data_IF_406559960330
#
_entry.id   IF_406559960330
#
_cell.length_a   1.000
_cell.length_b   1.000
_cell.length_c   1.000
_cell.angle_alpha   90.00
_cell.angle_beta   90.00
_cell.angle_gamma   90.00
#
_symmetry.space_group_name_H-M   'P 1'
#
loop_
_entity.id
_entity.type
_entity.pdbx_description
1 polymer ?
#
# COMPACT_ATOMS: atom_id res chain seq x y z
N UNK A 1 24.90 -9.54 8.77
CA UNK A 1 24.33 -9.21 7.34
C UNK A 1 22.86 -8.65 7.27
N UNK A 2 22.31 -7.72 6.60
CA UNK A 2 21.40 -7.46 5.98
C UNK A 2 20.91 -8.23 4.98
N UNK A 3 20.24 -9.65 5.60
CA UNK A 3 20.03 -10.50 4.47
C UNK A 3 18.52 -11.11 5.08
N UNK A 4 17.99 -12.07 3.61
CA UNK A 4 16.78 -12.86 3.86
C UNK A 4 16.78 -13.46 5.57
N UNK A 5 17.60 -14.14 6.04
CA UNK A 5 17.77 -14.47 7.48
C UNK A 5 17.71 -13.79 8.78
N UNK A 6 18.01 -12.35 8.72
CA UNK A 6 17.89 -11.34 9.46
C UNK A 6 16.32 -11.01 8.87
N UNK A 7 15.68 -10.42 8.36
CA UNK A 7 14.41 -10.08 7.76
C UNK A 7 13.88 -11.44 8.80
N UNK A 8 13.62 -12.68 8.17
CA UNK A 8 13.04 -13.57 9.22
C UNK A 8 12.93 -13.50 9.93
N UNK A 9 14.33 -13.29 10.92
CA UNK A 9 14.27 -13.11 12.74
C UNK A 9 13.83 -11.96 13.05
N UNK A 10 13.51 -11.06 11.84
CA UNK A 10 12.84 -9.61 12.20
C UNK A 10 11.68 -9.67 12.56
N UNK A 11 11.20 -10.73 11.50
CA UNK A 11 9.52 -10.53 11.28
C UNK A 11 8.88 -12.06 12.28
N UNK A 12 10.23 -12.57 12.73
CA UNK A 12 9.47 -13.68 13.78
C UNK A 12 9.28 -12.99 15.54
N UNK A 13 10.17 -12.00 15.43
CA UNK A 13 9.73 -11.11 17.07
C UNK A 13 8.98 -9.98 16.62
N UNK A 14 8.18 -9.79 15.35
CA UNK A 14 6.88 -8.73 15.03
C UNK A 14 5.89 -9.70 15.42
N UNK A 15 6.02 -10.92 14.96
CA UNK A 15 4.53 -11.80 15.27
C UNK A 15 4.67 -12.00 16.59
N UNK A 16 5.96 -12.41 17.24
CA UNK A 16 6.01 -13.35 18.22
C UNK A 16 6.91 -12.42 19.37
N UNK A 17 6.31 -11.03 19.27
CA UNK A 17 7.51 -10.62 20.72
C UNK A 17 7.64 -10.77 22.07
N UNK A 18 8.65 -11.02 22.15
CA UNK A 18 9.44 -11.47 23.58
C UNK A 18 8.69 -10.73 25.20
N UNK A 19 7.92 -11.52 26.10
CA UNK A 19 7.11 -10.92 26.58
C UNK A 19 5.97 -10.23 26.18
N UNK A 20 5.38 -10.43 24.82
CA UNK A 20 4.24 -9.54 24.78
C UNK A 20 4.38 -8.21 24.93
N UNK A 21 5.61 -7.86 24.29
CA UNK A 21 6.31 -6.03 24.58
C UNK A 21 6.14 -5.66 23.32
N UNK A 22 4.78 -4.73 23.04
CA UNK A 22 4.41 -4.13 22.00
C UNK A 22 5.41 -3.18 20.96
N UNK A 23 6.04 -2.32 22.14
CA UNK A 23 6.81 -1.56 21.99
C UNK A 23 8.15 -1.80 21.09
N UNK A 24 8.74 -3.37 21.19
CA UNK A 24 9.48 -3.92 20.32
C UNK A 24 8.61 -4.36 19.53
N UNK A 25 7.43 -4.47 18.95
CA UNK A 25 6.96 -5.13 18.13
C UNK A 25 7.04 -4.06 16.96
N UNK A 26 6.73 -2.91 17.66
CA UNK A 26 6.57 -1.24 16.88
C UNK A 26 7.95 -1.14 16.23
N UNK A 27 9.19 -0.60 17.11
CA UNK A 27 10.15 -0.62 16.78
C UNK A 27 10.84 -1.76 15.58
N UNK A 28 9.97 -2.82 15.42
CA UNK A 28 11.15 -3.54 14.77
C UNK A 28 10.42 -3.48 13.05
N UNK A 29 8.40 -2.99 13.49
CA UNK A 29 8.15 -2.15 12.27
C UNK A 29 8.24 -1.38 11.41
N UNK A 30 8.75 -0.71 12.37
CA UNK A 30 9.88 0.64 11.76
C UNK A 30 11.19 0.57 11.25
N UNK A 31 12.05 -0.49 11.83
CA UNK A 31 13.31 -0.61 10.88
C UNK A 31 12.73 -1.59 9.71
N UNK A 32 11.53 -2.01 9.54
CA UNK A 32 11.25 -3.41 8.46
C UNK A 32 10.77 -1.98 7.43
N UNK A 33 9.89 -1.01 7.79
CA UNK A 33 9.77 -0.40 7.13
C UNK A 33 10.49 0.90 6.17
N UNK A 34 11.79 1.21 7.36
CA UNK A 34 12.78 1.89 6.89
C UNK A 34 14.01 1.51 6.20
N UNK A 35 13.97 -0.47 6.26
CA UNK A 35 14.81 -0.94 5.56
C UNK A 35 13.95 -1.03 3.84
N UNK A 36 12.82 -1.11 3.91
CA UNK A 36 12.25 -1.57 3.13
C UNK A 36 11.93 0.04 1.83
N UNK A 37 12.31 0.84 2.02
CA UNK A 37 12.39 2.14 1.44
C UNK A 37 13.35 2.18 0.80
N UNK A 38 14.68 1.92 0.79
CA UNK A 38 15.85 1.54 -0.28
C UNK A 38 15.51 0.64 -1.32
N UNK A 39 14.65 -0.17 -1.41
CA UNK A 39 14.28 -1.02 -2.78
C UNK A 39 13.58 -0.37 -3.54
N UNK A 40 14.29 0.22 -4.51
CA UNK A 40 13.27 0.41 -6.03
C UNK A 40 12.35 -0.36 -6.49
N UNK A 41 13.45 -1.95 -6.43
CA UNK A 41 12.19 -2.71 -7.63
C UNK A 41 12.30 -4.29 -6.17
N UNK A 42 10.77 -4.95 -6.46
CA UNK A 42 10.34 -5.98 -5.47
C UNK A 42 11.14 -7.17 -5.69
N UNK A 43 11.30 -7.64 -6.94
CA UNK A 43 12.21 -8.49 -7.10
C UNK A 43 13.94 -8.37 -6.36
N UNK A 44 14.28 -7.43 -6.04
CA UNK A 44 15.68 -7.01 -4.94
C UNK A 44 15.94 -6.98 -3.82
N UNK A 45 14.16 -6.60 -3.11
CA UNK A 45 14.02 -6.79 -1.62
C UNK A 45 13.92 -8.08 -1.32
N UNK A 46 15.07 -7.99 -0.12
CA UNK A 46 15.14 -9.60 0.28
C UNK A 46 13.74 -9.68 1.59
N UNK A 47 13.05 -8.36 2.13
CA UNK A 47 11.77 -8.43 2.60
C UNK A 47 10.24 -9.14 1.65
N UNK A 48 10.55 -8.68 0.70
CA UNK A 48 9.33 -9.64 -0.40
C UNK A 48 9.48 -10.60 -0.83
N UNK A 49 10.64 -11.36 -0.36
CA UNK A 49 11.07 -12.23 -0.92
C UNK A 49 10.97 -13.23 0.17
N UNK A 50 11.01 -13.05 1.67
CA UNK A 50 11.00 -13.34 2.40
C UNK A 50 9.04 -13.42 3.01
N UNK A 51 8.84 -12.59 3.07
CA UNK A 51 7.32 -12.52 2.64
C UNK A 51 6.65 -13.02 1.84
N UNK A 52 7.26 -13.35 0.57
CA UNK A 52 6.52 -14.58 -0.30
C UNK A 52 6.80 -15.97 -0.31
N UNK A 53 7.30 -16.01 0.54
CA UNK A 53 7.85 -17.66 1.34
C UNK A 53 6.90 -18.43 2.81
N UNK A 54 6.87 -17.34 3.11
CA UNK A 54 5.95 -17.13 4.70
C UNK A 54 4.17 -16.90 4.36
N UNK A 55 3.80 -17.65 4.93
CA UNK A 55 2.24 -17.98 5.11
C UNK A 55 1.11 -17.53 5.88
N UNK A 56 1.50 -17.50 7.33
CA UNK A 56 0.40 -16.07 7.96
C UNK A 56 1.44 -15.24 8.27
N UNK A 57 0.59 -13.91 8.56
CA UNK A 57 1.21 -13.27 9.31
C UNK A 57 0.09 -12.14 9.75
N UNK A 58 -0.09 -12.26 11.05
CA UNK A 58 -1.63 -11.76 11.82
C UNK A 58 -0.63 -10.40 12.28
N UNK A 59 0.00 -10.18 13.24
CA UNK A 59 0.81 -8.98 14.02
C UNK A 59 0.75 -7.98 13.20
N UNK A 60 1.72 -8.51 11.86
CA UNK A 60 2.51 -7.46 10.82
C UNK A 60 0.93 -7.37 9.54
N UNK A 61 0.48 -7.41 9.22
CA UNK A 61 -0.67 -7.38 8.90
C UNK A 61 -1.76 -6.40 9.54
N UNK A 62 -1.82 -6.57 11.02
CA UNK A 62 -2.79 -5.73 11.94
C UNK A 62 -2.09 -4.61 12.23
N UNK A 63 -1.17 -4.48 12.27
CA UNK A 63 0.09 -3.27 12.99
C UNK A 63 -0.12 -2.03 11.47
N UNK A 64 0.02 -3.07 10.10
CA UNK A 64 0.17 -2.26 8.97
C UNK A 64 -1.24 -1.69 8.60
N UNK A 65 -2.32 -2.27 8.77
CA UNK A 65 -3.32 -1.58 8.76
C UNK A 65 -3.74 -0.64 9.60
N UNK A 66 -3.68 -0.96 10.95
CA UNK A 66 -3.67 0.55 11.72
C UNK A 66 -2.90 1.09 11.72
N UNK A 67 -1.50 1.56 10.98
CA UNK A 67 -0.49 2.60 10.69
C UNK A 67 -1.68 3.58 9.34
N UNK A 68 -1.63 2.69 8.28
CA UNK A 68 -2.35 2.60 7.35
C UNK A 68 -3.74 3.30 7.64
N UNK A 69 -4.62 3.23 8.09
CA UNK A 69 -5.62 3.87 9.14
C UNK A 69 -5.15 5.30 9.51
N UNK A 70 -4.21 5.02 10.33
CA UNK A 70 -3.87 6.70 11.33
C UNK A 70 -3.24 7.60 10.49
N UNK A 71 -2.93 6.96 9.40
CA UNK A 71 -2.13 7.65 7.90
C UNK A 71 -0.42 8.32 8.79
N UNK A 72 -0.04 7.68 9.37
CA UNK A 72 1.14 7.33 10.31
C UNK A 72 2.51 6.98 9.65
N UNK A 73 3.67 8.25 9.22
CA UNK A 73 4.66 7.40 8.74
C UNK A 73 5.37 7.06 10.03
N UNK A 74 6.10 6.01 10.63
CA UNK A 74 6.99 5.41 11.48
C UNK A 74 8.31 6.06 11.40
N UNK A 75 8.69 6.34 9.99
CA UNK A 75 9.67 6.46 9.76
C UNK A 75 10.29 7.62 9.07
N UNK A 76 9.20 8.49 9.71
CA UNK A 76 9.14 10.09 9.26
C UNK A 76 9.79 10.82 10.66
N UNK A 77 11.18 10.26 10.82
CA UNK A 77 11.75 10.52 12.45
C UNK A 77 12.11 12.31 12.10
N UNK A 78 12.45 12.92 10.51
CA UNK A 78 13.25 14.10 10.36
C UNK A 78 12.18 14.32 9.35
N UNK A 79 11.64 15.84 9.44
CA UNK A 79 11.17 16.66 8.56
C UNK A 79 12.49 17.36 7.84
N UNK A 80 12.88 16.40 7.19
CA UNK A 80 14.24 16.71 6.35
C UNK A 80 13.11 17.45 4.60
N UNK A 81 13.22 17.78 3.82
CA UNK A 81 12.73 18.51 2.69
C UNK A 81 12.69 17.71 1.80
N UNK A 82 12.95 16.33 1.73
CA UNK A 82 13.66 15.33 0.49
C UNK A 82 11.71 14.93 0.44
N UNK A 83 11.10 15.06 -0.57
CA UNK A 83 10.13 14.23 -1.14
C UNK A 83 10.12 12.41 -0.57
N UNK A 84 10.27 11.90 0.74
CA UNK A 84 10.78 10.56 0.70
C UNK A 84 9.18 10.24 0.62
N UNK A 85 8.81 8.86 -0.36
CA UNK A 85 7.30 8.28 -0.23
C UNK A 85 7.48 7.83 1.00
N UNK A 86 6.16 7.80 1.39
CA UNK A 86 5.57 7.20 2.97
C UNK A 86 6.07 6.10 3.00
N UNK A 87 6.48 5.67 4.07
CA UNK A 87 6.96 4.35 4.01
C UNK A 87 6.19 2.95 4.24
N UNK A 88 4.53 3.27 4.80
CA UNK A 88 3.41 2.13 4.86
C UNK A 88 3.49 2.08 3.33
N UNK A 89 3.01 3.56 2.66
CA UNK A 89 1.97 3.22 1.43
C UNK A 89 3.09 2.47 0.57
N UNK A 90 3.94 3.10 0.62
CA UNK A 90 5.21 1.86 -0.38
C UNK A 90 5.30 0.78 -0.14
N UNK A 91 5.46 0.16 1.40
CA UNK A 91 5.67 -1.06 2.11
C UNK A 91 4.24 -1.81 1.19
N UNK A 92 2.78 -1.19 1.09
CA UNK A 92 1.54 -1.73 0.85
C UNK A 92 2.32 -2.23 -0.51
N UNK A 93 2.28 -1.32 -1.68
CA UNK A 93 2.56 -0.92 -2.83
C UNK A 93 3.83 -2.31 -2.99
N UNK A 94 4.24 -2.12 -2.66
CA UNK A 94 5.37 -3.41 -2.63
C UNK A 94 4.50 -4.89 -2.50
N UNK A 95 3.91 -5.44 -1.33
CA UNK A 95 3.30 -6.47 -1.12
C UNK A 95 2.39 -6.57 -2.07
N UNK A 96 1.44 -5.46 -2.90
CA UNK A 96 1.08 -5.64 -3.74
C UNK A 96 0.88 -6.03 -4.83
N UNK A 97 2.41 -5.74 -4.80
CA UNK A 97 3.02 -6.51 -6.53
C UNK A 97 2.87 -7.30 -6.82
N UNK A 98 2.64 -8.43 -5.88
CA UNK A 98 2.39 -9.90 -6.38
C UNK A 98 1.72 -10.66 -5.51
N UNK A 99 0.56 -11.62 -6.04
CA UNK A 99 0.01 -12.24 -5.53
C UNK A 99 0.27 -13.35 -4.13
N UNK A 100 1.70 -13.63 -4.26
CA UNK A 100 1.87 -14.58 -2.78
C UNK A 100 2.43 -13.37 -1.84
N UNK A 101 2.52 -12.39 -2.00
CA UNK A 101 2.99 -11.65 -1.06
C UNK A 101 1.70 -10.90 -0.21
N UNK A 102 0.59 -11.15 -1.41
CA UNK A 102 -0.74 -10.34 -0.99
C UNK A 102 -1.41 -10.92 -0.16
N UNK A 103 -1.46 -12.31 -0.01
CA UNK A 103 -2.30 -13.27 0.78
C UNK A 103 -1.72 -12.77 1.88
N UNK A 104 -1.57 -11.92 2.83
CA UNK A 104 -0.88 -11.57 3.99
C UNK A 104 -2.56 -10.83 4.55
N UNK A 105 -3.12 -10.44 3.55
CA UNK A 105 -4.41 -9.48 4.29
C UNK A 105 -5.56 -10.63 3.73
N UNK A 106 -6.52 -10.58 4.94
CA UNK A 106 -8.18 -11.13 4.33
C UNK A 106 -8.69 -10.04 3.96
N UNK A 107 -9.67 -11.06 2.98
CA UNK A 107 -11.10 -9.95 2.41
C UNK A 107 -11.42 -9.00 3.08
N UNK A 108 -11.70 -9.09 5.15
CA UNK A 108 -12.12 -7.85 5.91
C UNK A 108 -10.87 -6.88 5.42
N UNK A 109 -9.67 -7.28 5.45
CA UNK A 109 -8.63 -6.03 5.43
C UNK A 109 -8.56 -5.88 4.18
N UNK A 110 -8.88 -6.14 3.09
CA UNK A 110 -9.33 -5.65 2.00
C UNK A 110 -9.80 -4.83 1.70
N UNK A 111 -11.42 -5.01 2.32
CA UNK A 111 -12.35 -4.32 2.20
C UNK A 111 -12.11 -2.55 2.52
N UNK A 112 -11.43 -3.02 3.98
CA UNK A 112 -11.32 -1.90 4.80
C UNK A 112 -10.02 -1.02 4.27
N UNK A 113 -9.13 -1.61 3.65
CA UNK A 113 -7.89 -0.72 2.85
C UNK A 113 -8.55 0.20 1.85
N UNK A 114 -9.67 -0.72 0.70
CA UNK A 114 -9.91 0.01 0.02
C UNK A 114 -10.91 1.26 0.28
N UNK A 115 -11.74 1.41 1.56
CA UNK A 115 -12.44 2.24 2.04
C UNK A 115 -11.50 3.37 2.26
N UNK A 116 -10.50 3.00 3.03
CA UNK A 116 -9.66 3.85 3.66
C UNK A 116 -8.93 4.92 2.50
N UNK A 117 -8.10 3.99 1.15
CA UNK A 117 -8.08 4.24 -0.67
C UNK A 117 -8.61 5.27 -0.69
N UNK A 118 -10.21 4.87 -1.18
CA UNK A 118 -11.08 5.80 -1.54
C UNK A 118 -10.98 6.86 -0.83
N UNK A 119 -11.35 7.23 0.44
CA UNK A 119 -11.21 8.42 1.12
C UNK A 119 -10.21 9.04 0.88
N UNK A 120 -8.97 8.61 0.93
CA UNK A 120 -7.84 9.25 0.27
C UNK A 120 -7.71 10.18 -0.67
N UNK A 121 -8.21 9.17 -1.92
CA UNK A 121 -8.15 9.95 -3.05
C UNK A 121 -9.28 11.02 -2.95
N UNK A 122 -10.47 10.90 -2.48
CA UNK A 122 -11.95 11.68 -2.73
C UNK A 122 -10.94 12.71 -2.18
N UNK A 123 -10.82 12.91 -0.62
CA UNK A 123 -10.49 14.30 -0.07
C UNK A 123 -9.19 15.07 -0.08
N UNK A 124 -8.26 14.68 -1.68
CA UNK A 124 -7.30 15.12 -1.43
C UNK A 124 -7.22 16.31 -2.69
N UNK A 125 -7.06 17.13 -2.93
CA UNK A 125 -6.81 18.04 -4.00
C UNK A 125 -5.94 17.68 -5.38
N UNK A 126 -6.11 18.14 -6.39
CA UNK A 126 -5.27 17.77 -8.04
C UNK A 126 -3.81 18.00 -7.42
N UNK A 127 -2.78 17.21 -7.93
CA UNK A 127 -1.47 17.31 -8.09
C UNK A 127 -0.65 17.24 -6.86
N UNK A 128 -1.48 16.58 -5.78
CA UNK A 128 -1.06 16.18 -4.48
C UNK A 128 0.17 15.10 -4.90
N UNK A 129 1.73 14.50 -4.51
CA UNK A 129 2.02 13.75 -4.71
C UNK A 129 2.00 12.33 -3.89
N UNK A 130 1.27 12.64 -2.97
CA UNK A 130 0.84 11.30 -2.25
C UNK A 130 -0.74 10.71 -3.30
N UNK A 131 -1.08 11.24 -4.24
CA UNK A 131 -2.13 10.89 -4.51
C UNK A 131 -1.99 9.74 -5.57
N UNK A 132 -0.86 10.06 -6.00
CA UNK A 132 -0.03 9.04 -6.86
C UNK A 132 0.48 8.18 -6.34
N UNK A 133 0.25 7.89 -5.26
CA UNK A 133 0.81 6.74 -4.34
C UNK A 133 -0.30 5.92 -3.77
N UNK A 134 -1.26 6.48 -3.42
CA UNK A 134 -2.62 5.79 -3.45
C UNK A 134 -3.47 5.63 -4.57
N UNK A 135 -3.25 6.04 -5.72
CA UNK A 135 -3.78 5.70 -6.99
C UNK A 135 -2.96 4.45 -7.34
N UNK A 136 -1.48 4.20 -7.17
CA UNK A 136 -0.89 2.87 -7.73
C UNK A 136 -1.71 2.44 -6.32
N UNK A 137 -1.66 2.08 -4.93
CA UNK A 137 -1.98 0.99 -4.46
C UNK A 137 -3.27 0.78 -4.70
N UNK A 138 -4.30 1.82 -4.98
CA UNK A 138 -5.60 1.11 -5.27
C UNK A 138 -5.53 0.18 -6.68
N UNK A 139 -4.90 0.32 -7.60
CA UNK A 139 -4.57 -0.01 -8.71
C UNK A 139 -3.98 -1.54 -8.53
N UNK A 140 -3.43 -1.57 -7.31
CA UNK A 140 -2.35 -2.58 -7.29
C UNK A 140 -3.37 -3.81 -6.51
N UNK A 141 -4.34 -3.24 -5.22
CA UNK A 141 -5.41 -3.92 -4.54
C UNK A 141 -7.00 -3.88 -5.74
N UNK A 142 -6.90 -3.63 -6.94
CA UNK A 142 -7.87 -4.00 -7.42
C UNK A 142 -8.09 -5.69 -8.03
N UNK A 143 -8.91 -6.44 -7.48
CA UNK A 143 -8.99 -7.99 -7.84
C UNK A 143 -10.54 -8.10 -8.24
N UNK A 144 -11.00 -8.77 -8.91
CA UNK A 144 -12.22 -9.41 -9.13
C UNK A 144 -13.77 -9.17 -8.07
N UNK A 145 -12.60 -9.68 -6.78
CA UNK A 145 -13.57 -10.08 -5.89
C UNK A 145 -13.39 -8.47 -4.83
N UNK A 146 -12.88 -7.60 -5.06
CA UNK A 146 -13.01 -6.19 -4.90
C UNK A 146 -13.66 -5.15 -5.39
N UNK A 147 -14.35 -5.88 -6.62
CA UNK A 147 -15.18 -5.09 -7.42
C UNK A 147 -17.09 -5.24 -7.05
N UNK A 148 -16.73 -6.14 -5.89
CA UNK A 148 -18.44 -5.88 -5.30
C UNK A 148 -18.65 -5.12 -4.58
N UNK A 149 -17.25 -4.57 -3.24
CA UNK A 149 -17.49 -3.43 -2.00
C UNK A 149 -17.60 -1.93 -3.44
N UNK A 150 -16.79 -2.07 -5.06
CA UNK A 150 -16.61 -0.83 -5.28
C UNK A 150 -17.93 -0.29 -6.31
N UNK A 151 -18.68 -1.58 -6.50
CA UNK A 151 -20.20 -0.85 -6.79
C UNK A 151 -20.99 0.07 -6.22
N UNK A 152 -20.77 -0.02 -5.01
CA UNK A 152 -21.46 1.49 -3.85
C UNK A 152 -20.95 2.93 -4.46
N UNK A 153 -19.59 2.83 -4.60
CA UNK A 153 -19.00 4.02 -5.26
C UNK A 153 -18.47 4.37 -6.53
N UNK A 154 -19.15 3.45 -7.26
CA UNK A 154 -18.74 3.61 -8.93
C UNK A 154 -19.17 5.30 -9.42
N UNK A 155 -20.22 5.55 -9.19
CA UNK A 155 -20.77 6.98 -9.83
C UNK A 155 -19.59 8.18 -9.17
N UNK A 156 -18.95 8.22 -8.15
CA UNK A 156 -17.96 9.16 -7.09
C UNK A 156 -16.62 8.83 -7.85
N UNK A 157 -16.23 7.44 -8.40
CA UNK A 157 -15.20 6.99 -8.62
C UNK A 157 -15.25 7.38 -10.07
N UNK A 158 -15.96 7.38 -11.08
CA UNK A 158 -15.77 7.93 -12.69
C UNK A 158 -15.82 9.39 -12.65
N UNK A 159 -16.92 9.74 -11.85
CA UNK A 159 -16.88 11.70 -11.71
C UNK A 159 -15.16 11.62 -11.13
N UNK A 160 -14.66 11.30 -10.38
CA UNK A 160 -12.84 11.62 -9.84
C UNK A 160 -11.78 10.78 -10.86
N UNK A 161 -12.72 10.00 -11.53
CA UNK A 161 -11.41 9.56 -12.79
C UNK A 161 -11.68 10.83 -13.77
N UNK A 162 -12.85 11.52 -14.11
CA UNK A 162 -12.76 11.97 -15.37
C UNK A 162 -12.35 13.16 -14.57
N UNK A 163 -12.41 13.81 -13.29
CA UNK A 163 -11.50 15.29 -13.12
C UNK A 163 -9.96 15.03 -13.55
N UNK A 164 -9.63 13.40 -12.85
CA UNK A 164 -8.39 13.75 -13.05
C UNK A 164 -7.67 13.22 -14.92
N UNK A 165 -8.56 13.09 -15.47
CA UNK A 165 -8.46 12.93 -17.16
C UNK A 165 -8.66 14.14 -17.43
N UNK A 166 -9.26 15.16 -17.16
CA UNK A 166 -9.97 16.47 -17.59
C UNK A 166 -8.65 17.46 -16.97
N UNK A 167 -8.47 17.27 -15.66
CA UNK A 167 -7.67 18.72 -15.39
C UNK A 167 -5.70 18.49 -15.86
N UNK A 168 -5.48 17.27 -16.51
CA UNK A 168 -4.43 17.10 -16.59
C UNK A 168 -4.01 16.75 -18.04
N UNK A 169 -3.92 18.20 -18.86
CA UNK A 169 -3.52 18.11 -20.43
C UNK A 169 -2.01 17.68 -20.56
N UNK A 170 -1.49 17.05 -20.46
CA UNK A 170 -0.61 15.87 -20.70
C UNK A 170 -0.51 14.44 -20.56
N UNK A 171 -0.94 13.49 -21.61
CA UNK A 171 -1.01 11.93 -21.68
C UNK A 171 0.27 11.57 -20.54
N UNK A 172 1.77 11.94 -21.04
CA UNK A 172 2.63 11.89 -19.62
C UNK A 172 2.25 12.04 -18.28
N UNK A 173 0.98 12.40 -17.76
CA UNK A 173 0.89 12.05 -16.36
C UNK A 173 1.02 10.84 -15.88
N UNK A 174 1.50 10.24 -14.68
CA UNK A 174 1.53 9.31 -14.34
C UNK A 174 -0.16 8.69 -13.57
N UNK A 175 -0.82 9.95 -12.85
CA UNK A 175 -1.86 9.42 -12.51
C UNK A 175 -3.13 8.94 -14.00
N UNK A 176 -2.89 10.19 -14.49
CA UNK A 176 -3.57 10.07 -16.08
C UNK A 176 -3.25 8.63 -16.62
N UNK A 177 -2.27 7.82 -17.11
CA UNK A 177 -1.33 6.58 -16.87
C UNK A 177 -2.11 5.70 -15.92
N UNK A 178 -2.41 5.61 -14.99
CA UNK A 178 -2.75 4.90 -14.16
C UNK A 178 -4.25 4.68 -13.86
N UNK A 179 -5.05 5.63 -14.15
CA UNK A 179 -6.40 5.62 -14.28
C UNK A 179 -6.61 4.96 -15.46
N UNK A 180 -5.89 5.48 -16.80
CA UNK A 180 -6.60 4.87 -17.80
C UNK A 180 -6.17 3.13 -18.17
N UNK A 181 -5.51 2.32 -17.02
CA UNK A 181 -4.99 1.18 -17.10
C UNK A 181 -6.02 0.62 -16.19
N UNK A 182 -6.65 1.26 -14.97
CA UNK A 182 -7.67 0.91 -14.19
C UNK A 182 -9.20 0.47 -14.82
N UNK A 183 -9.39 1.57 -15.70
CA UNK A 183 -10.64 1.76 -16.43
C UNK A 183 -10.65 0.85 -17.90
N UNK A 184 -9.32 0.99 -18.22
CA UNK A 184 -9.20 -0.31 -19.23
C UNK A 184 -9.12 -2.14 -18.92
N UNK A 185 -8.86 -2.02 -17.82
CA UNK A 185 -8.84 -3.34 -17.03
C UNK A 185 -9.83 -3.64 -16.56
N UNK A 186 -10.71 -2.70 -16.10
CA UNK A 186 -12.08 -3.55 -15.21
C UNK A 186 -13.31 -2.57 -16.07
N UNK A 187 -13.60 -2.75 -17.07
CA UNK A 187 -14.50 -2.02 -18.20
C UNK A 187 -15.89 -1.98 -17.29
N UNK A 188 -16.48 -3.09 -16.89
CA UNK A 188 -17.51 -3.58 -16.20
C UNK A 188 -17.96 -2.39 -15.14
N UNK A 189 -16.90 -2.01 -14.42
CA UNK A 189 -17.00 -0.90 -13.45
C UNK A 189 -17.30 0.37 -13.83
N UNK A 190 -16.59 1.01 -15.13
CA UNK A 190 -16.31 2.33 -15.36
C UNK A 190 -16.57 2.57 -16.94
N UNK A 191 -17.81 1.43 -17.96
CA UNK A 191 -18.34 1.80 -18.58
C UNK A 191 -20.07 3.00 -17.84
#
# INVERSE_FOLDING_TARGET
QLNEAFVNFLLDLIENPPQNDEQVSDSLLGLILSFNKHFRATKHNPIMQVLSRRTVFRMLSEKLMLLFNRETDPVALFSFSISCPDSVLKFLNDIFSTKRTSTMFYTSDMSVMIEIILRQLFNRPSKDQVRTEYLSLFHAVLTSDACVELKKHTNELKRYFENILTDYANESDVDVYIVREITNRFPDLFC
#
